data_IF_265288595529
#
_entry.id   IF_265288595529
#
_cell.length_a   1.000
_cell.length_b   1.000
_cell.length_c   1.000
_cell.angle_alpha   90.00
_cell.angle_beta   90.00
_cell.angle_gamma   90.00
#
_symmetry.space_group_name_H-M   'P 1'
#
loop_
_entity.id
_entity.type
_entity.pdbx_description
1 polymer ?
#
# COMPACT_ATOMS: atom_id res chain seq x y z
N UNK A 1 -29.43 -23.24 -5.61
CA UNK A 1 -28.14 -22.70 -6.05
C UNK A 1 -28.46 -21.14 -7.07
N UNK A 2 -29.77 -21.30 -7.68
CA UNK A 2 -30.55 -20.39 -8.38
C UNK A 2 -30.56 -19.01 -8.37
N UNK A 3 -30.50 -18.91 -6.98
CA UNK A 3 -31.25 -17.21 -6.11
C UNK A 3 -30.12 -16.88 -6.17
N UNK A 4 -28.78 -16.93 -5.77
CA UNK A 4 -27.32 -16.52 -5.53
C UNK A 4 -26.30 -16.19 -6.24
N UNK A 5 -26.69 -16.89 -7.42
CA UNK A 5 -25.91 -16.81 -8.87
C UNK A 5 -26.56 -16.35 -10.24
N UNK A 6 -26.24 -15.45 -10.69
CA UNK A 6 -26.66 -15.16 -11.81
C UNK A 6 -25.63 -16.06 -13.09
N UNK A 7 -26.40 -16.44 -13.86
CA UNK A 7 -26.08 -16.77 -15.55
C UNK A 7 -26.05 -16.17 -16.64
N UNK A 8 -25.34 -15.96 -17.24
CA UNK A 8 -25.39 -14.87 -18.57
C UNK A 8 -24.07 -15.70 -19.61
N UNK A 9 -24.78 -15.65 -20.71
CA UNK A 9 -24.24 -16.07 -21.91
C UNK A 9 -23.49 -14.76 -22.38
N UNK A 10 -22.05 -14.67 -22.68
CA UNK A 10 -21.39 -13.50 -23.13
C UNK A 10 -19.99 -14.05 -23.88
N UNK A 11 -20.31 -13.70 -25.11
CA UNK A 11 -18.89 -13.52 -25.74
C UNK A 11 -18.52 -15.03 -26.15
N UNK A 12 -18.65 -16.10 -26.11
CA UNK A 12 -17.98 -17.01 -25.58
C UNK A 12 -17.76 -17.44 -24.06
N UNK A 13 -18.12 -16.73 -23.56
CA UNK A 13 -17.82 -17.17 -22.19
C UNK A 13 -19.41 -17.54 -21.12
N UNK A 14 -19.66 -17.96 -20.45
CA UNK A 14 -20.92 -18.12 -19.01
C UNK A 14 -20.17 -17.44 -18.57
N UNK A 15 -20.57 -15.85 -18.06
CA UNK A 15 -20.69 -15.01 -16.98
C UNK A 15 -21.52 -15.86 -15.89
N UNK A 16 -20.91 -15.74 -14.83
CA UNK A 16 -21.29 -16.20 -13.38
C UNK A 16 -21.39 -15.00 -12.43
N UNK A 17 -22.37 -14.03 -12.33
CA UNK A 17 -22.65 -12.74 -11.44
C UNK A 17 -22.75 -13.53 -9.67
N UNK A 18 -21.41 -13.39 -8.78
CA UNK A 18 -21.37 -13.98 -7.95
C UNK A 18 -22.18 -13.18 -6.55
N UNK A 19 -22.69 -13.37 -5.42
CA UNK A 19 -23.39 -12.42 -4.53
C UNK A 19 -22.41 -12.03 -3.72
N UNK A 20 -20.57 -12.01 -3.88
CA UNK A 20 -19.21 -11.27 -3.61
C UNK A 20 -19.40 -10.18 -3.96
N UNK A 21 -18.89 -8.97 -3.28
CA UNK A 21 -18.47 -7.72 -3.41
C UNK A 21 -16.84 -7.67 -3.05
N UNK A 22 -16.35 -6.80 -4.21
CA UNK A 22 -14.83 -5.80 -3.90
C UNK A 22 -15.04 -4.95 -2.90
N UNK A 23 -14.01 -4.30 -2.20
CA UNK A 23 -14.44 -3.59 -1.21
C UNK A 23 -14.89 -2.24 -1.26
N UNK A 24 -15.01 -2.10 -2.57
CA UNK A 24 -15.98 -0.74 -3.18
C UNK A 24 -17.20 -0.79 -3.61
N UNK A 25 -17.70 -2.05 -3.46
CA UNK A 25 -18.99 -2.41 -3.65
C UNK A 25 -19.54 -2.93 -4.75
N UNK A 26 -18.26 -3.48 -6.12
CA UNK A 26 -18.59 -3.93 -7.17
C UNK A 26 -18.55 -5.26 -6.70
N UNK A 27 -19.41 -5.88 -8.03
CA UNK A 27 -19.73 -7.01 -7.88
C UNK A 27 -18.44 -8.16 -8.17
N UNK A 28 -18.24 -9.35 -7.74
CA UNK A 28 -17.25 -9.99 -7.97
C UNK A 28 -17.88 -11.08 -9.74
N UNK A 29 -17.50 -11.05 -10.59
CA UNK A 29 -18.22 -11.64 -11.80
C UNK A 29 -16.92 -12.96 -12.00
N UNK A 30 -17.33 -14.07 -12.42
CA UNK A 30 -16.43 -14.99 -13.05
C UNK A 30 -16.98 -15.16 -14.61
N UNK A 31 -15.92 -15.63 -15.56
CA UNK A 31 -16.22 -16.47 -16.61
C UNK A 31 -15.45 -17.89 -16.87
N UNK A 32 -17.04 -18.29 -17.07
CA UNK A 32 -16.62 -19.86 -17.52
C UNK A 32 -16.39 -19.91 -18.80
N UNK A 33 -15.12 -20.44 -19.66
CA UNK A 33 -14.91 -20.59 -21.03
C UNK A 33 -15.90 -21.76 -21.64
N UNK A 34 -16.27 -21.57 -22.78
CA UNK A 34 -17.45 -22.22 -23.25
C UNK A 34 -16.75 -22.65 -24.88
N UNK A 35 -15.07 -22.20 -24.87
CA UNK A 35 -14.60 -22.51 -26.25
C UNK A 35 -13.27 -23.47 -25.69
N UNK A 36 -13.25 -24.78 -26.33
CA UNK A 36 -12.14 -25.40 -25.96
C UNK A 36 -12.07 -26.88 -25.90
N UNK A 37 -13.42 -27.42 -25.39
CA UNK A 37 -14.03 -28.95 -25.25
C UNK A 37 -13.36 -28.65 -23.06
N UNK A 38 -12.74 -29.79 -23.13
CA UNK A 38 -12.58 -30.31 -21.38
C UNK A 38 -11.26 -30.20 -21.76
N UNK A 39 -10.23 -29.85 -20.54
CA UNK A 39 -11.15 -29.02 -19.29
C UNK A 39 -11.45 -27.86 -19.59
N UNK A 40 -12.61 -27.62 -18.85
CA UNK A 40 -13.29 -26.06 -18.80
C UNK A 40 -12.60 -25.02 -17.96
N UNK A 41 -12.43 -23.72 -18.20
CA UNK A 41 -11.77 -22.79 -17.53
C UNK A 41 -12.31 -21.72 -16.50
N UNK A 42 -12.44 -21.29 -15.19
CA UNK A 42 -13.32 -20.42 -15.11
C UNK A 42 -12.39 -19.61 -14.36
N UNK A 43 -12.15 -18.44 -14.88
CA UNK A 43 -11.81 -17.19 -14.56
C UNK A 43 -12.16 -15.46 -14.20
N UNK A 44 -11.32 -14.78 -13.37
CA UNK A 44 -11.91 -13.64 -13.63
C UNK A 44 -11.74 -12.64 -14.60
N UNK A 45 -11.14 -13.09 -15.51
CA UNK A 45 -10.39 -12.28 -16.73
C UNK A 45 -9.43 -11.43 -15.84
N UNK A 46 -8.85 -11.47 -15.18
CA UNK A 46 -7.88 -10.48 -14.16
C UNK A 46 -8.87 -9.21 -13.78
N UNK A 47 -10.02 -9.20 -13.69
CA UNK A 47 -10.70 -8.17 -12.80
C UNK A 47 -10.06 -7.87 -11.55
N UNK A 48 -9.94 -8.97 -10.77
CA UNK A 48 -9.17 -9.23 -9.62
C UNK A 48 -8.14 -8.36 -8.92
N UNK A 49 -7.20 -8.05 -10.04
CA UNK A 49 -5.79 -7.75 -10.06
C UNK A 49 -5.80 -6.66 -10.96
N UNK A 50 -6.93 -6.28 -11.71
CA UNK A 50 -7.01 -4.76 -11.98
C UNK A 50 -7.77 -4.09 -11.25
N UNK A 51 -8.26 -4.33 -10.30
CA UNK A 51 -8.98 -3.60 -9.33
C UNK A 51 -8.12 -3.03 -8.44
N UNK A 52 -7.21 -4.46 -7.63
CA UNK A 52 -6.47 -3.68 -6.83
C UNK A 52 -5.21 -3.28 -7.11
N UNK A 53 -4.77 -2.94 -8.73
CA UNK A 53 -3.97 -2.09 -9.36
C UNK A 53 -4.84 -0.39 -9.61
N UNK A 54 -6.10 -0.32 -9.48
CA UNK A 54 -6.51 0.64 -9.63
C UNK A 54 -6.80 1.29 -7.90
N UNK A 55 -6.59 0.67 -7.15
CA UNK A 55 -6.91 1.10 -5.65
C UNK A 55 -5.63 1.28 -5.01
N UNK A 56 -4.29 0.60 -5.31
CA UNK A 56 -2.77 1.07 -5.17
C UNK A 56 -2.64 1.46 -6.00
N UNK A 57 -1.88 2.67 -5.64
CA UNK A 57 -0.82 3.58 -6.98
C UNK A 57 0.62 3.42 -7.39
N UNK A 58 0.86 2.31 -6.65
CA UNK A 58 1.89 1.18 -7.20
C UNK A 58 1.77 0.52 -8.24
N UNK A 59 2.36 0.79 -9.43
CA UNK A 59 2.37 -0.08 -10.20
C UNK A 59 3.41 -1.19 -10.06
N UNK A 60 4.84 -0.97 -9.33
CA UNK A 60 5.42 -2.32 -8.67
C UNK A 60 4.50 -2.64 -7.71
N UNK A 61 4.24 -3.79 -7.71
CA UNK A 61 4.17 -5.28 -6.27
C UNK A 61 5.60 -5.30 -6.21
N UNK A 62 5.53 -5.07 -4.98
CA UNK A 62 6.65 -5.08 -3.86
C UNK A 62 7.04 -7.16 -4.25
N UNK A 63 7.75 -7.75 -4.12
CA UNK A 63 7.84 -9.42 -3.79
C UNK A 63 7.80 -9.75 -2.92
N UNK A 64 7.15 -9.26 -1.54
CA UNK A 64 6.01 -9.36 -1.01
C UNK A 64 4.72 -9.71 -0.66
N UNK A 65 4.42 -8.11 -1.89
CA UNK A 65 3.01 -8.65 -2.30
C UNK A 65 2.65 -9.29 -3.30
N UNK A 66 3.43 -9.57 -4.39
CA UNK A 66 3.29 -10.73 -4.87
C UNK A 66 3.14 -12.60 -4.18
N UNK A 67 4.64 -12.94 -3.40
CA UNK A 67 4.30 -13.72 -2.41
C UNK A 67 2.76 -14.02 -1.77
N UNK A 68 2.41 -12.44 -1.37
CA UNK A 68 0.82 -12.73 -0.79
C UNK A 68 -0.22 -13.49 -1.78
N UNK A 69 0.10 -12.83 -3.00
CA UNK A 69 -1.37 -13.22 -3.84
C UNK A 69 -0.50 -14.41 -3.95
N UNK A 70 0.03 -15.09 -4.50
CA UNK A 70 0.88 -16.46 -4.64
C UNK A 70 0.42 -17.39 -4.05
N UNK A 71 0.56 -16.77 -2.22
CA UNK A 71 -0.14 -17.69 -0.96
C UNK A 71 -1.12 -17.82 -0.96
N UNK A 72 -2.20 -16.93 -1.56
CA UNK A 72 -3.66 -16.89 -1.62
C UNK A 72 -4.12 -17.87 -2.24
N UNK A 73 -3.57 -17.60 -3.99
CA UNK A 73 -4.33 -18.56 -5.06
C UNK A 73 -3.46 -20.06 -4.67
N UNK A 74 -2.14 -19.96 -3.95
CA UNK A 74 -1.87 -21.88 -3.50
C UNK A 74 -3.20 -22.55 -2.77
N UNK A 75 -3.30 -21.55 -1.53
CA UNK A 75 -4.30 -22.09 -0.58
C UNK A 75 -5.43 -22.07 -1.17
N UNK A 76 -5.96 -21.68 -2.03
CA UNK A 76 -7.51 -21.98 -2.24
C UNK A 76 -7.22 -23.17 -4.01
N UNK A 77 -6.05 -23.52 -4.43
CA UNK A 77 -5.74 -24.02 -5.46
C UNK A 77 -6.04 -23.10 -6.84
N UNK A 78 -5.91 -21.79 -6.78
CA UNK A 78 -6.09 -21.54 -7.64
C UNK A 78 -4.89 -21.17 -8.75
N UNK A 79 -5.27 -20.97 -10.25
CA UNK A 79 -3.29 -20.26 -10.57
C UNK A 79 -3.56 -19.15 -10.70
N UNK A 80 -2.41 -18.30 -11.09
CA UNK A 80 -2.53 -17.17 -11.10
C UNK A 80 -1.68 -17.38 -12.51
N UNK A 81 -2.26 -16.75 -13.89
CA UNK A 81 -1.74 -16.95 -15.12
C UNK A 81 -2.04 -15.16 -16.36
N UNK A 82 -1.26 -15.05 -16.34
CA UNK A 82 -0.90 -13.16 -17.19
C UNK A 82 -1.77 -12.40 -16.39
N UNK A 83 -2.08 -12.75 -15.06
CA UNK A 83 -3.10 -11.52 -14.35
C UNK A 83 -4.06 -11.52 -13.82
N UNK A 84 -4.26 -13.09 -14.44
CA UNK A 84 -5.94 -13.45 -14.20
C UNK A 84 -5.93 -14.97 -12.96
N UNK A 85 -7.19 -14.39 -12.36
CA UNK A 85 -7.03 -16.00 -11.61
C UNK A 85 -7.89 -16.74 -12.34
N UNK A 86 -6.94 -18.17 -11.94
CA UNK A 86 -8.08 -19.26 -12.85
C UNK A 86 -8.54 -20.52 -12.26
N UNK A 87 -8.98 -21.49 -12.38
CA UNK A 87 -9.63 -22.67 -12.23
C UNK A 87 -9.70 -23.52 -13.21
N UNK A 88 -9.18 -24.71 -13.65
CA UNK A 88 -9.52 -25.24 -14.31
C UNK A 88 -10.24 -27.06 -14.17
N UNK A 89 -11.41 -26.80 -14.86
CA UNK A 89 -12.57 -27.83 -14.17
C UNK A 89 -12.41 -28.76 -15.13
N UNK A 90 -12.29 -30.12 -14.61
CA UNK A 90 -12.66 -31.47 -15.20
C UNK A 90 -13.81 -31.58 -15.91
N UNK A 91 -15.04 -31.30 -15.22
CA UNK A 91 -16.30 -31.59 -15.67
C UNK A 91 -17.48 -30.83 -15.19
N UNK A 92 -18.40 -30.94 -15.73
CA UNK A 92 -19.08 -29.80 -15.41
C UNK A 92 -19.64 -29.98 -13.36
N UNK A 93 -19.88 -31.13 -12.96
CA UNK A 93 -19.66 -31.17 -11.63
C UNK A 93 -18.64 -30.52 -10.83
N UNK A 94 -17.75 -30.52 -11.21
CA UNK A 94 -16.44 -29.72 -10.25
C UNK A 94 -16.64 -27.91 -10.35
N UNK A 95 -17.52 -27.36 -11.15
CA UNK A 95 -18.19 -26.09 -11.42
C UNK A 95 -18.49 -25.11 -10.13
N UNK A 96 -19.52 -25.87 -9.37
CA UNK A 96 -20.00 -25.50 -7.83
C UNK A 96 -18.38 -25.24 -6.94
N UNK A 97 -17.84 -26.01 -6.92
CA UNK A 97 -16.40 -26.24 -6.17
C UNK A 97 -15.44 -25.31 -6.79
N UNK A 98 -15.17 -25.19 -8.20
CA UNK A 98 -14.03 -24.22 -8.73
C UNK A 98 -15.37 -22.41 -8.83
N UNK A 99 -16.32 -22.23 -8.96
CA UNK A 99 -16.98 -20.97 -8.07
C UNK A 99 -16.12 -20.96 -6.72
N UNK A 100 -16.95 -21.78 -6.03
CA UNK A 100 -16.42 -21.02 -4.44
C UNK A 100 -14.84 -20.54 -4.17
N UNK A 101 -14.60 -21.71 -4.91
CA UNK A 101 -12.78 -21.46 -4.92
C UNK A 101 -12.37 -20.07 -5.40
N UNK A 102 -12.61 -20.03 -6.53
CA UNK A 102 -12.29 -18.93 -7.24
C UNK A 102 -12.61 -17.62 -6.67
N UNK A 103 -14.17 -17.13 -6.22
CA UNK A 103 -14.83 -16.59 -5.54
C UNK A 103 -14.16 -15.95 -4.10
N UNK A 104 -13.54 -17.06 -3.42
CA UNK A 104 -12.81 -16.51 -1.81
C UNK A 104 -11.28 -16.08 -2.43
N UNK A 105 -10.52 -16.55 -3.25
CA UNK A 105 -9.83 -16.18 -3.85
C UNK A 105 -9.69 -14.82 -4.51
N UNK A 106 -10.67 -14.24 -5.11
CA UNK A 106 -10.72 -13.32 -5.19
C UNK A 106 -10.99 -12.33 -4.18
N UNK A 107 -11.83 -12.74 -3.48
CA UNK A 107 -12.46 -11.68 -2.14
C UNK A 107 -10.68 -11.75 -1.79
N UNK A 108 -9.93 -12.65 -1.21
CA UNK A 108 -8.73 -12.65 -0.21
C UNK A 108 -7.39 -11.84 -0.85
N UNK A 109 -7.70 -11.69 -2.45
CA UNK A 109 -6.58 -10.96 -3.01
C UNK A 109 -7.09 -9.57 -2.97
N UNK A 110 -8.60 -9.18 -3.20
CA UNK A 110 -9.14 -7.80 -2.99
C UNK A 110 -8.59 -7.63 -1.66
N UNK A 111 -8.93 -7.69 -0.58
CA UNK A 111 -8.55 -7.54 0.94
C UNK A 111 -7.27 -6.98 1.07
N UNK A 112 -6.38 -7.97 0.27
CA UNK A 112 -4.63 -7.58 -0.02
C UNK A 112 -4.89 -6.17 0.47
N UNK A 113 -5.36 -5.24 0.00
CA UNK A 113 -5.37 -3.82 -0.21
C UNK A 113 -5.76 -3.02 0.95
N UNK A 114 -6.53 -3.90 2.19
CA UNK A 114 -6.17 -3.62 3.51
C UNK A 114 -4.90 -3.10 3.89
N UNK A 115 -4.16 -4.58 3.34
CA UNK A 115 -3.13 -5.21 4.33
C UNK A 115 -1.70 -4.13 3.49
N UNK A 116 -1.96 -3.81 2.13
CA UNK A 116 -1.21 -2.97 1.28
C UNK A 116 -1.03 -1.46 1.96
N UNK A 117 -2.10 -1.13 1.72
CA UNK A 117 -2.59 0.15 2.34
C UNK A 117 -1.63 0.35 3.64
N UNK A 118 -1.55 -0.19 4.58
CA UNK A 118 -1.23 -0.03 5.79
C UNK A 118 0.50 -0.27 5.70
N UNK A 119 0.42 -1.18 5.02
CA UNK A 119 2.48 -1.90 4.96
C UNK A 119 3.03 -0.96 4.36
N UNK A 120 2.15 0.24 2.90
CA UNK A 120 2.87 0.90 2.52
C UNK A 120 4.02 1.88 3.62
N UNK A 121 3.51 2.32 4.26
CA UNK A 121 3.97 3.32 5.20
C UNK A 121 5.12 2.96 6.34
N UNK A 122 4.56 1.32 6.60
CA UNK A 122 5.65 0.65 7.66
C UNK A 122 6.86 0.21 6.66
N UNK A 123 6.48 -0.61 5.40
CA UNK A 123 7.79 -0.78 4.12
C UNK A 123 9.04 0.32 4.07
N UNK A 124 8.31 1.61 4.11
CA UNK A 124 9.33 2.92 3.53
C UNK A 124 10.12 2.77 4.94
N UNK A 125 9.07 2.67 6.17
CA UNK A 125 9.82 3.27 7.67
C UNK A 125 11.27 2.01 8.01
N UNK A 126 11.11 0.74 7.43
CA UNK A 126 11.96 -0.21 7.61
C UNK A 126 12.97 0.22 6.67
N UNK A 127 12.59 0.06 5.45
CA UNK A 127 13.86 0.75 4.12
C UNK A 127 14.73 1.99 4.73
N UNK A 128 14.09 2.68 5.55
CA UNK A 128 15.00 4.38 5.85
C UNK A 128 15.87 3.74 6.75
N UNK A 129 15.13 2.84 8.03
CA UNK A 129 16.35 2.25 9.05
C UNK A 129 17.24 1.57 8.29
N UNK A 130 16.45 0.44 7.38
CA UNK A 130 17.83 -0.07 6.93
C UNK A 130 19.48 1.14 6.29
N UNK A 131 18.67 1.73 5.85
CA UNK A 131 19.31 3.44 4.58
C UNK A 131 20.14 3.90 5.76
N UNK A 132 19.58 4.08 7.08
CA UNK A 132 20.43 5.15 7.93
C UNK A 132 21.22 3.83 8.83
N UNK A 133 20.92 2.78 9.12
CA UNK A 133 21.94 1.98 9.60
C UNK A 133 23.02 1.69 9.15
N UNK A 134 22.84 1.33 7.07
CA UNK A 134 23.82 0.94 6.57
C UNK A 134 24.75 2.11 6.44
N UNK A 135 24.18 3.62 6.53
CA UNK A 135 24.97 4.76 6.92
C UNK A 135 25.63 4.95 7.91
N UNK A 136 25.86 4.37 8.91
CA UNK A 136 26.27 4.43 10.01
C UNK A 136 25.62 5.55 11.03
N UNK A 137 24.40 6.19 10.26
CA UNK A 137 23.67 7.76 11.28
C UNK A 137 22.67 7.27 11.97
N UNK A 138 23.42 7.51 12.73
CA UNK A 138 22.72 7.06 14.94
C UNK A 138 21.25 7.72 14.74
N UNK A 139 20.03 6.79 15.03
CA UNK A 139 18.99 7.26 15.34
C UNK A 139 17.90 6.56 16.14
N UNK A 140 17.11 7.51 16.73
CA UNK A 140 15.66 7.07 17.64
C UNK A 140 14.52 6.73 16.61
N UNK A 141 13.80 4.93 16.46
CA UNK A 141 12.87 5.16 15.58
C UNK A 141 11.03 4.99 16.74
N UNK A 142 10.57 5.90 16.41
CA UNK A 142 9.31 5.71 17.11
C UNK A 142 9.08 6.95 18.30
N UNK A 143 10.01 8.15 18.60
CA UNK A 143 9.72 8.49 19.52
C UNK A 143 8.75 9.33 19.63
N UNK A 144 8.59 9.34 20.87
CA UNK A 144 7.08 10.52 21.32
C UNK A 144 7.75 11.52 22.06
N UNK A 145 7.14 12.76 21.63
CA UNK A 145 7.55 14.22 22.13
C UNK A 145 6.00 15.00 22.68
N UNK A 146 5.95 15.51 23.52
CA UNK A 146 5.20 16.13 24.01
C UNK A 146 5.26 17.83 23.40
N UNK A 147 4.34 17.97 22.46
CA UNK A 147 4.04 19.44 21.64
C UNK A 147 3.41 20.44 22.74
N UNK A 148 4.06 22.01 22.58
CA UNK A 148 3.59 23.06 22.77
C UNK A 148 1.72 23.03 23.80
N UNK A 149 1.04 22.33 22.78
CA UNK A 149 -0.07 21.92 22.95
C UNK A 149 -0.60 20.68 24.24
N UNK A 150 0.64 20.14 24.92
CA UNK A 150 0.43 18.96 25.96
C UNK A 150 0.14 18.15 24.94
N UNK A 151 -0.17 17.82 23.25
CA UNK A 151 -0.46 16.55 23.08
C UNK A 151 0.96 15.66 22.68
N UNK A 152 1.16 14.71 22.86
CA UNK A 152 1.69 13.82 22.57
C UNK A 152 2.42 13.32 20.82
N UNK A 153 3.02 13.76 20.21
CA UNK A 153 3.54 13.44 18.85
C UNK A 153 4.41 12.25 18.51
N UNK A 154 4.20 11.60 18.03
CA UNK A 154 5.37 10.21 17.12
C UNK A 154 5.72 10.96 16.39
N UNK A 155 7.39 11.03 16.12
CA UNK A 155 8.26 10.86 15.11
C UNK A 155 8.97 9.51 14.27
N UNK A 156 9.19 9.45 13.34
CA UNK A 156 9.28 8.28 12.79
C UNK A 156 10.74 8.10 13.10
N UNK A 157 11.52 8.83 12.85
CA UNK A 157 13.16 8.83 13.28
C UNK A 157 13.76 9.84 13.90
N UNK A 158 14.09 9.92 14.77
CA UNK A 158 15.05 10.96 15.17
C UNK A 158 16.49 10.84 15.29
N UNK A 159 17.61 11.58 14.61
CA UNK A 159 18.72 11.55 14.67
C UNK A 159 19.67 12.91 15.38
N UNK A 160 20.55 12.84 16.27
CA UNK A 160 21.35 13.30 16.83
C UNK A 160 22.82 13.68 16.45
N UNK A 161 23.46 14.77 16.32
CA UNK A 161 24.98 14.53 16.11
C UNK A 161 25.12 15.51 16.88
N UNK A 162 26.24 16.19 17.15
CA UNK A 162 26.90 16.84 18.40
C UNK A 162 26.35 18.51 18.31
N UNK A 163 26.26 19.15 17.32
CA UNK A 163 25.44 20.11 16.95
C UNK A 163 23.83 20.04 16.51
N UNK A 164 23.44 19.00 16.59
CA UNK A 164 21.88 19.04 15.45
C UNK A 164 21.06 17.88 16.48
N UNK A 165 19.99 18.36 16.20
CA UNK A 165 18.59 17.33 16.34
C UNK A 165 17.69 17.31 15.35
N UNK A 166 17.84 16.57 14.66
CA UNK A 166 16.45 16.05 13.79
C UNK A 166 15.62 15.74 13.72
N UNK A 167 14.48 15.84 13.44
CA UNK A 167 13.36 15.29 13.61
C UNK A 167 12.79 14.84 12.38
N UNK A 168 12.59 13.71 12.03
CA UNK A 168 12.25 13.25 10.43
C UNK A 168 10.68 12.60 10.89
N UNK A 169 9.84 13.18 9.60
CA UNK A 169 8.45 12.16 9.80
C UNK A 169 8.41 11.71 8.05
N UNK A 170 8.13 10.51 8.06
CA UNK A 170 8.20 9.88 6.78
C UNK A 170 6.72 9.97 6.32
N UNK A 171 6.52 10.61 5.40
CA UNK A 171 5.44 10.80 4.52
C UNK A 171 4.76 9.82 3.15
N UNK A 172 4.37 8.35 3.64
CA UNK A 172 4.17 7.51 2.26
C UNK A 172 3.26 7.36 2.70
N UNK A 173 1.95 6.90 1.79
CA UNK A 173 0.59 6.77 1.07
C UNK A 173 0.16 5.90 -0.54
N UNK A 174 -0.55 5.10 -0.35
CA UNK A 174 -1.17 4.66 -1.75
C UNK A 174 -1.94 5.04 -2.29
N UNK A 175 -2.08 6.72 -2.08
CA UNK A 175 -3.91 7.50 -2.00
C UNK A 175 -3.76 9.13 -2.24
N UNK A 176 -4.26 9.62 -2.72
CA UNK A 176 -3.92 10.69 -3.31
C UNK A 176 -4.92 11.94 -1.63
N UNK A 177 -6.02 11.22 -1.77
CA UNK A 177 -6.80 11.71 -0.37
C UNK A 177 -6.23 11.30 1.22
N UNK A 178 -5.39 10.68 1.35
CA UNK A 178 -4.27 10.36 2.34
C UNK A 178 -3.10 11.54 2.36
N UNK A 179 -3.10 11.44 0.98
CA UNK A 179 -1.70 12.10 0.85
C UNK A 179 -1.78 14.12 1.66
N UNK A 180 -2.85 14.51 0.84
CA UNK A 180 -2.95 15.25 1.98
C UNK A 180 -3.03 15.13 3.16
N UNK A 181 -3.92 14.68 3.51
CA UNK A 181 -4.28 14.03 5.00
C UNK A 181 -3.09 14.23 6.25
N UNK A 182 -1.78 13.32 5.34
CA UNK A 182 -0.57 12.80 5.65
C UNK A 182 0.25 14.68 5.76
N UNK A 183 0.07 15.41 4.87
CA UNK A 183 0.87 16.38 4.73
C UNK A 183 0.90 17.38 5.54
N UNK A 184 -0.66 17.58 5.86
CA UNK A 184 -1.52 18.36 7.21
C UNK A 184 -1.26 18.19 8.68
N UNK A 185 -1.14 16.33 8.60
CA UNK A 185 -0.86 15.88 10.10
C UNK A 185 0.74 16.49 10.17
N UNK A 186 1.70 16.20 9.34
CA UNK A 186 2.71 16.69 9.48
C UNK A 186 3.03 17.88 9.78
N UNK A 187 2.58 18.85 9.02
CA UNK A 187 2.50 20.20 9.14
C UNK A 187 2.37 20.83 10.84
N UNK A 188 0.86 20.43 11.35
CA UNK A 188 0.47 20.47 12.59
C UNK A 188 1.57 19.78 13.26
N UNK A 189 1.80 18.72 13.56
CA UNK A 189 3.31 18.06 14.12
C UNK A 189 4.53 18.93 14.36
N UNK A 190 5.08 19.62 13.07
CA UNK A 190 5.94 20.13 13.00
C UNK A 190 5.87 21.67 13.94
N UNK A 191 4.19 22.25 13.53
CA UNK A 191 4.38 23.99 14.47
C UNK A 191 4.21 23.47 15.66
N UNK A 192 3.23 22.28 16.22
CA UNK A 192 3.31 21.90 17.57
C UNK A 192 5.01 21.76 18.46
N UNK A 193 5.48 21.36 17.56
CA UNK A 193 7.01 20.51 18.33
C UNK A 193 7.98 21.70 17.77
N UNK A 194 7.60 22.93 17.17
CA UNK A 194 8.32 24.09 16.91
C UNK A 194 9.26 24.95 18.20
N UNK A 195 8.94 24.69 19.28
CA UNK A 195 9.00 25.41 20.76
C UNK A 195 10.01 24.19 21.55
N UNK A 196 9.90 23.38 20.88
CA UNK A 196 10.16 22.29 21.65
C UNK A 196 11.85 22.61 22.05
N UNK A 197 12.74 22.45 23.17
CA UNK A 197 14.07 22.17 23.58
C UNK A 197 14.46 21.30 24.01
N UNK A 198 15.18 20.56 22.83
CA UNK A 198 15.59 19.57 22.95
C UNK A 198 17.38 19.75 23.54
N UNK A 199 18.04 19.61 24.19
CA UNK A 199 19.28 20.19 24.71
C UNK A 199 19.71 21.17 24.39
N UNK A 200 21.17 21.63 24.53
CA UNK A 200 21.55 22.56 23.66
C UNK A 200 21.52 22.81 22.15
N UNK A 201 21.24 21.79 21.35
CA UNK A 201 21.38 21.49 20.17
C UNK A 201 19.91 22.50 19.19
N UNK A 202 20.76 22.63 17.94
CA UNK A 202 19.56 22.94 17.21
C UNK A 202 18.84 22.60 16.28
N UNK A 203 17.52 22.11 16.77
CA UNK A 203 16.28 21.55 16.32
C UNK A 203 15.97 21.63 15.12
N UNK A 204 15.96 20.83 14.06
CA UNK A 204 15.62 20.76 12.86
C UNK A 204 14.13 19.73 12.87
N UNK A 205 13.50 19.99 11.44
CA UNK A 205 12.56 18.85 11.10
C UNK A 205 12.64 18.74 9.67
N UNK A 206 12.68 17.47 9.18
CA UNK A 206 12.55 17.14 7.91
C UNK A 206 11.55 16.26 7.68
N UNK A 207 10.79 16.54 6.68
CA UNK A 207 9.49 15.95 5.62
C UNK A 207 10.40 15.05 4.79
N UNK A 208 10.05 13.66 4.97
CA UNK A 208 10.86 12.71 4.13
C UNK A 208 9.23 12.33 3.05
N UNK A 209 9.43 12.39 1.93
CA UNK A 209 8.14 11.91 0.75
C UNK A 209 8.72 11.05 0.08
N UNK A 210 7.98 9.42 0.12
CA UNK A 210 7.88 8.71 -0.72
C UNK A 210 7.08 8.98 -1.90
N UNK A 211 8.62 9.40 -2.93
CA UNK A 211 7.86 10.39 -4.22
C UNK A 211 8.08 9.08 -5.08
N UNK A 212 8.17 7.95 -4.87
CA UNK A 212 7.94 6.66 -5.95
C UNK A 212 7.03 6.39 -5.98
N UNK A 213 5.56 6.98 -5.38
CA UNK A 213 4.38 6.92 -5.71
C UNK A 213 3.67 8.37 -6.04
N UNK A 214 3.48 8.55 -7.45
CA UNK A 214 2.45 9.52 -7.77
C UNK A 214 1.33 10.02 -7.07
N UNK A 215 1.76 10.29 -5.93
CA UNK A 215 -0.18 10.87 -5.22
C UNK A 215 0.70 11.97 -4.43
N UNK A 216 1.36 12.35 -4.33
CA UNK A 216 1.87 14.13 -4.08
C UNK A 216 1.22 15.16 -4.83
N UNK A 217 0.49 16.22 -4.60
CA UNK A 217 0.04 17.58 -5.49
C UNK A 217 1.65 17.83 -4.87
N UNK A 218 1.92 19.30 -5.80
CA UNK A 218 2.35 20.29 -5.51
C UNK A 218 2.29 21.15 -3.93
N UNK A 219 0.82 21.56 -3.78
CA UNK A 219 0.13 21.60 -2.70
C UNK A 219 0.58 21.26 -1.80
N UNK A 220 0.95 19.49 -1.67
CA UNK A 220 1.13 18.88 -0.35
C UNK A 220 2.72 19.02 -0.12
N UNK A 221 3.81 19.56 -0.70
CA UNK A 221 5.15 19.59 -0.42
C UNK A 221 5.17 20.69 0.13
N UNK A 222 4.00 22.11 -0.68
CA UNK A 222 4.57 23.58 0.15
C UNK A 222 3.43 23.45 1.21
N UNK A 223 2.85 22.86 1.80
CA UNK A 223 2.10 22.64 3.25
C UNK A 223 3.35 22.75 4.11
N UNK A 224 4.51 22.14 3.81
CA UNK A 224 5.60 21.45 4.86
C UNK A 224 6.84 21.88 4.67
N UNK A 225 6.71 23.27 3.73
CA UNK A 225 8.01 23.94 2.85
C UNK A 225 8.70 24.83 3.97
N UNK A 226 7.35 25.30 4.63
CA UNK A 226 7.44 27.11 5.27
C UNK A 226 7.87 26.14 6.87
N UNK A 227 8.31 25.06 7.25
CA UNK A 227 7.93 24.44 8.84
C UNK A 227 9.45 23.39 8.81
N UNK A 228 9.55 22.69 7.42
CA UNK A 228 10.63 21.45 7.74
C UNK A 228 11.67 21.71 5.99
N UNK A 229 12.32 20.93 6.06
CA UNK A 229 12.99 20.35 5.08
C UNK A 229 12.31 19.58 4.27
N UNK A 230 12.34 19.96 3.02
CA UNK A 230 11.88 18.82 2.35
C UNK A 230 12.93 17.69 1.58
N UNK A 231 12.40 16.63 1.93
CA UNK A 231 13.16 15.51 1.28
C UNK A 231 12.61 14.09 0.61
N UNK A 232 13.67 13.55 -0.43
CA UNK A 232 12.73 12.78 -1.05
C UNK A 232 13.21 11.36 -1.38
N UNK A 233 12.28 10.08 -1.08
CA UNK A 233 13.41 9.10 -0.66
C UNK A 233 13.89 8.66 -2.65
N UNK A 234 13.47 9.12 -3.22
CA UNK A 234 14.27 8.69 -4.74
C UNK A 234 15.55 9.30 -4.53
N UNK A 235 15.84 10.22 -3.68
CA UNK A 235 17.17 11.06 -3.62
C UNK A 235 18.13 11.03 -2.54
N UNK A 236 18.17 9.72 -2.08
CA UNK A 236 18.80 8.99 -1.00
C UNK A 236 19.86 9.66 -0.15
N UNK A 237 20.29 10.20 -1.30
CA UNK A 237 22.17 11.03 -0.80
C UNK A 237 21.57 12.10 -0.21
N UNK A 238 21.21 12.75 -1.08
CA UNK A 238 20.82 14.22 -0.49
C UNK A 238 19.93 14.30 0.94
N UNK A 239 19.54 12.90 1.18
CA UNK A 239 18.29 13.30 2.42
C UNK A 239 19.94 12.96 3.53
N UNK A 240 20.36 11.79 3.39
CA UNK A 240 21.50 11.66 4.14
C UNK A 240 22.25 12.86 4.56
N UNK A 241 22.62 13.92 3.36
CA UNK A 241 23.41 14.78 3.90
C UNK A 241 22.70 16.09 4.81
N UNK A 242 21.12 15.98 4.84
CA UNK A 242 19.96 16.92 5.47
C UNK A 242 20.56 16.13 6.67
N UNK A 243 20.71 15.23 6.89
CA UNK A 243 21.11 14.47 8.66
C UNK A 243 22.46 14.82 9.15
N UNK A 244 23.28 14.93 8.40
CA UNK A 244 24.47 14.77 8.73
C UNK A 244 25.54 16.48 9.00
N UNK A 245 24.84 17.11 8.08
CA UNK A 245 25.53 18.18 7.80
C UNK A 245 24.11 19.33 8.23
#
# INVERSE_FOLDING_TARGET
>A
MGELFECASLNGYTRIRTPYLYPDGDVIDLFLSEVGGVPLTLTDLGETLGWLRTQTVSERKTDRQRRLIEDVCLTHGVELYRGMLMVRVRDLGGIAEAVSRLSQAALRVSDLWFTFRNQAAASINDEVEEFLAAREIGFERGERLVGRSGRAWRVDFHTRTAEKSTLVNVLSTGSRPSARRLAEHTLATWHDLSNLLIGPESLRFVSLFDDELDVWAPEDFSLVEDVSEVAYWSRKDEFAELLTH
#
